data_IF_172110573107
#
_entry.id   IF_172110573107
#
_cell.length_a   1.000
_cell.length_b   1.000
_cell.length_c   1.000
_cell.angle_alpha   90.00
_cell.angle_beta   90.00
_cell.angle_gamma   90.00
#
_symmetry.space_group_name_H-M   'P 1'
#
loop_
_entity.id
_entity.type
_entity.pdbx_description
1 polymer ?
#
# COMPACT_ATOMS: atom_id res chain seq x y z
N UNK A 1 -18.82 -13.05 -16.61
CA UNK A 1 -20.18 -13.13 -16.16
C UNK A 1 -19.86 -11.99 -15.44
N UNK A 2 -20.32 -10.80 -15.26
CA UNK A 2 -20.30 -9.66 -14.27
C UNK A 2 -21.10 -9.43 -13.33
N UNK A 3 -21.41 -10.53 -12.31
CA UNK A 3 -22.00 -10.72 -10.81
C UNK A 3 -21.41 -8.69 -10.58
N UNK A 4 -22.58 -8.49 -9.76
CA UNK A 4 -22.46 -6.94 -9.26
C UNK A 4 -21.52 -7.50 -7.96
N UNK A 5 -20.30 -6.69 -7.94
CA UNK A 5 -19.57 -6.43 -7.06
C UNK A 5 -19.79 -5.17 -6.87
N UNK A 6 -20.10 -4.95 -5.48
CA UNK A 6 -20.00 -3.52 -4.45
C UNK A 6 -18.39 -3.66 -3.56
N UNK A 7 -17.82 -2.33 -4.00
CA UNK A 7 -16.78 -1.62 -2.87
C UNK A 7 -17.31 -1.52 -1.57
N UNK A 8 -17.60 -2.05 -0.66
CA UNK A 8 -17.54 -1.57 0.68
C UNK A 8 -16.49 -0.88 1.42
N UNK A 9 -16.81 0.20 2.43
CA UNK A 9 -15.49 0.61 2.98
C UNK A 9 -16.29 0.63 4.28
N UNK A 10 -15.64 -0.19 5.59
CA UNK A 10 -16.14 -0.91 6.63
C UNK A 10 -16.03 0.32 7.75
N UNK A 11 -16.94 0.37 8.69
CA UNK A 11 -17.08 1.71 9.73
C UNK A 11 -15.95 1.98 10.62
N UNK A 12 -15.56 0.23 10.94
CA UNK A 12 -14.62 0.63 12.12
C UNK A 12 -13.33 1.16 11.37
N UNK A 13 -13.20 0.73 10.29
CA UNK A 13 -11.67 1.53 9.32
C UNK A 13 -11.66 0.61 8.05
N UNK A 14 -10.46 1.09 7.07
CA UNK A 14 -9.87 -0.01 6.19
C UNK A 14 -8.30 0.10 6.67
N UNK A 15 -8.01 -1.02 6.52
CA UNK A 15 -6.68 -1.53 6.82
C UNK A 15 -5.67 -0.93 5.48
N UNK A 16 -5.06 -0.18 5.95
CA UNK A 16 -3.88 0.33 5.01
C UNK A 16 -2.63 -0.64 4.73
N UNK A 17 -2.18 -0.55 3.42
CA UNK A 17 -1.23 -1.56 3.43
C UNK A 17 -0.24 -0.93 2.34
N UNK A 18 1.17 -0.70 2.91
CA UNK A 18 1.94 -0.06 2.15
C UNK A 18 2.28 -0.34 1.65
N UNK A 19 2.93 -0.16 0.27
CA UNK A 19 3.99 -0.81 -0.72
C UNK A 19 5.36 0.13 -0.60
N UNK A 20 6.17 -0.91 -0.06
CA UNK A 20 7.75 -0.01 -0.05
C UNK A 20 7.99 0.18 -1.42
N UNK A 21 9.46 1.02 -1.00
CA UNK A 21 10.64 0.86 -2.14
C UNK A 21 11.82 1.33 -1.16
N UNK A 22 13.29 0.50 -1.63
CA UNK A 22 14.05 0.53 -0.98
C UNK A 22 15.45 0.42 -2.00
N UNK A 23 16.37 1.10 -1.65
CA UNK A 23 17.42 0.63 -2.32
C UNK A 23 18.68 -0.24 -1.34
N UNK A 24 19.65 -1.28 -1.84
CA UNK A 24 19.84 -1.74 -1.23
C UNK A 24 21.46 -1.21 -1.03
N UNK A 25 21.91 -1.60 -0.07
CA UNK A 25 23.42 -0.76 0.50
C UNK A 25 24.44 -1.37 -0.64
N UNK A 26 24.49 -2.14 -1.04
CA UNK A 26 25.36 -2.86 -2.00
C UNK A 26 24.61 -3.23 -3.50
N UNK A 27 23.57 -2.31 -4.11
CA UNK A 27 23.66 -2.13 -5.32
C UNK A 27 24.10 -2.37 -5.89
N UNK A 28 24.85 -2.38 -7.38
CA UNK A 28 25.87 -2.50 -8.32
C UNK A 28 25.70 -1.09 -9.04
N UNK A 29 24.28 -0.54 -9.14
CA UNK A 29 24.43 0.68 -9.58
C UNK A 29 23.69 1.97 -8.97
N UNK A 30 24.14 2.03 -7.43
CA UNK A 30 23.36 2.91 -6.71
C UNK A 30 22.53 4.07 -7.46
N UNK A 31 23.15 4.63 -7.90
CA UNK A 31 22.77 6.34 -9.01
C UNK A 31 21.85 5.91 -9.60
N UNK A 32 21.65 4.52 -10.46
CA UNK A 32 20.97 3.98 -11.40
C UNK A 32 19.61 3.90 -10.24
N UNK A 33 19.38 3.10 -8.87
CA UNK A 33 18.36 2.96 -7.78
C UNK A 33 17.81 3.89 -7.38
N UNK A 34 18.35 4.83 -6.93
CA UNK A 34 18.34 6.51 -6.12
C UNK A 34 17.51 6.82 -7.59
N UNK A 35 17.71 7.52 -8.66
CA UNK A 35 16.79 7.69 -9.91
C UNK A 35 15.41 6.68 -10.13
N UNK A 36 15.65 5.09 -10.06
CA UNK A 36 14.32 4.63 -10.29
C UNK A 36 13.14 4.84 -9.30
N UNK A 37 14.08 5.29 -7.68
CA UNK A 37 12.86 5.67 -6.78
C UNK A 37 12.44 7.11 -7.12
N UNK A 38 13.69 7.77 -6.80
CA UNK A 38 12.81 9.38 -7.21
C UNK A 38 11.79 9.25 -8.56
N UNK A 39 11.55 8.77 -9.41
CA UNK A 39 10.74 8.64 -11.05
C UNK A 39 9.68 7.52 -10.19
N UNK A 40 9.80 6.60 -9.27
CA UNK A 40 8.65 5.79 -8.72
C UNK A 40 7.72 6.84 -7.49
N UNK A 41 8.42 7.59 -6.95
CA UNK A 41 8.10 8.80 -6.01
C UNK A 41 7.22 9.70 -6.76
N UNK A 42 7.60 9.94 -8.16
CA UNK A 42 6.81 11.30 -8.60
C UNK A 42 5.87 11.04 -8.74
N UNK A 43 4.97 12.69 -9.38
CA UNK A 43 3.35 12.23 -9.54
C UNK A 43 3.34 11.21 -11.08
N UNK A 44 4.15 11.07 -12.33
CA UNK A 44 3.98 10.68 -13.08
C UNK A 44 4.24 8.88 -12.51
N UNK A 45 5.02 8.80 -11.59
CA UNK A 45 5.02 7.10 -11.02
C UNK A 45 3.96 7.10 -10.78
N UNK A 46 3.64 7.64 -9.66
CA UNK A 46 2.45 7.29 -9.00
C UNK A 46 1.26 7.77 -9.51
N UNK A 47 0.85 8.43 -10.42
CA UNK A 47 -0.39 8.51 -11.70
C UNK A 47 0.28 7.09 -12.49
N UNK A 48 0.67 6.65 -12.52
CA UNK A 48 0.56 5.14 -13.30
C UNK A 48 0.52 4.01 -12.63
N UNK A 49 0.96 3.74 -11.43
CA UNK A 49 -0.03 2.82 -10.38
C UNK A 49 -0.77 2.78 -10.41
N UNK A 50 -2.06 4.29 -9.92
CA UNK A 50 -3.28 4.70 -9.18
C UNK A 50 -3.84 3.71 -10.86
N UNK A 51 -3.62 4.58 -12.23
CA UNK A 51 -3.80 4.38 -13.72
C UNK A 51 -4.27 2.39 -14.16
N UNK A 52 -3.30 1.71 -13.73
CA UNK A 52 -2.72 0.80 -14.33
C UNK A 52 -2.84 -0.69 -13.15
N UNK A 53 -2.59 -0.45 -11.85
CA UNK A 53 -2.51 -1.02 -10.86
C UNK A 53 -3.42 -1.27 -9.73
N UNK A 54 -4.60 -0.22 -9.84
CA UNK A 54 -5.64 0.38 -8.95
C UNK A 54 -4.85 0.57 -7.63
N UNK A 55 -3.50 1.13 -7.45
CA UNK A 55 -3.06 1.99 -6.56
C UNK A 55 -3.93 3.07 -5.42
N UNK A 56 -3.58 3.61 -4.16
CA UNK A 56 -3.78 4.61 -4.03
C UNK A 56 -2.74 5.34 -3.55
N UNK A 57 -2.83 6.88 -4.44
CA UNK A 57 -1.56 7.49 -3.88
C UNK A 57 -1.94 8.38 -2.77
N UNK A 58 -0.63 9.02 -2.17
CA UNK A 58 -0.30 10.34 -1.46
C UNK A 58 -0.09 11.16 -1.62
N UNK A 59 0.51 11.17 -3.29
CA UNK A 59 1.05 12.12 -3.81
C UNK A 59 0.18 13.30 -3.92
N UNK A 60 0.01 14.43 -3.97
CA UNK A 60 -1.02 15.86 -3.82
C UNK A 60 -1.33 16.06 -5.09
N UNK A 61 -0.46 15.88 -6.29
CA UNK A 61 -0.80 15.96 -7.90
C UNK A 61 -1.57 14.59 -8.08
N UNK A 62 -1.50 13.54 -7.71
CA UNK A 62 -2.03 12.80 -8.42
C UNK A 62 -3.61 12.49 -8.09
N UNK A 63 -4.24 12.42 -9.65
CA UNK A 63 -5.67 12.19 -9.74
C UNK A 63 -6.12 10.49 -9.22
N UNK A 64 -7.08 10.67 -8.39
CA UNK A 64 -7.68 9.41 -7.99
C UNK A 64 -9.03 8.87 -9.07
N UNK A 65 -8.87 7.50 -8.97
CA UNK A 65 -9.60 6.50 -10.47
C UNK A 65 -10.54 6.97 -9.94
N UNK A 66 -11.73 7.12 -11.01
CA UNK A 66 -13.01 7.66 -10.97
C UNK A 66 -13.85 6.00 -10.51
N UNK A 67 -14.67 6.71 -9.65
CA UNK A 67 -15.53 6.15 -8.54
C UNK A 67 -14.80 5.55 -7.28
N UNK A 68 -13.61 5.42 -7.00
CA UNK A 68 -13.26 5.86 -5.69
C UNK A 68 -13.51 6.92 -4.84
N UNK A 69 -13.59 6.73 -3.35
CA UNK A 69 -13.94 8.33 -2.47
C UNK A 69 -12.70 8.93 -2.41
N UNK A 70 -12.75 9.73 -2.26
CA UNK A 70 -11.01 10.68 -1.80
C UNK A 70 -10.97 9.49 -0.81
N UNK A 71 -8.73 9.63 -1.06
CA UNK A 71 -8.22 9.12 0.10
C UNK A 71 -8.12 9.61 1.66
N UNK A 72 -8.85 11.04 1.74
CA UNK A 72 -8.58 11.82 3.08
C UNK A 72 -10.17 11.08 3.52
N UNK A 73 -10.89 11.20 2.99
CA UNK A 73 -12.13 10.62 3.59
C UNK A 73 -12.08 9.47 4.21
N UNK A 74 -11.67 8.51 3.93
CA UNK A 74 -11.06 7.48 4.23
C UNK A 74 -10.41 7.12 6.03
N UNK A 75 -11.24 6.57 6.56
CA UNK A 75 -10.76 5.83 8.02
C UNK A 75 -9.80 4.83 7.99
N UNK A 76 -8.20 5.20 7.81
CA UNK A 76 -7.34 4.29 7.52
C UNK A 76 -6.89 3.95 8.92
N UNK A 77 -6.61 2.32 9.17
CA UNK A 77 -6.37 1.51 9.72
C UNK A 77 -4.90 1.66 9.43
N UNK A 78 -3.28 2.44 10.31
CA UNK A 78 -2.61 2.61 9.97
C UNK A 78 -1.68 1.21 11.06
N UNK A 79 -0.98 0.53 10.67
CA UNK A 79 -0.08 -0.87 11.49
C UNK A 79 1.16 0.19 11.80
N UNK A 80 2.10 0.21 13.06
CA UNK A 80 3.32 0.37 13.62
C UNK A 80 4.22 -0.84 12.98
N UNK A 81 5.13 -0.25 11.99
CA UNK A 81 5.79 -0.87 10.84
C UNK A 81 6.98 -2.14 12.34
N UNK A 82 7.43 -1.00 12.73
CA UNK A 82 8.37 -1.78 13.93
C UNK A 82 7.73 -2.63 15.57
N UNK A 83 6.36 -2.46 15.34
CA UNK A 83 5.63 -3.48 16.32
C UNK A 83 5.47 -4.46 15.45
N UNK A 84 5.07 -4.35 14.25
CA UNK A 84 4.63 -5.06 13.58
C UNK A 84 5.93 -6.40 13.63
N UNK A 85 7.26 -5.89 13.27
CA UNK A 85 8.13 -6.46 13.22
C UNK A 85 8.44 -7.35 14.42
N UNK A 86 8.41 -6.79 15.74
CA UNK A 86 9.09 -7.18 16.92
C UNK A 86 7.83 -8.26 17.40
N UNK A 87 6.52 -8.29 16.58
CA UNK A 87 5.69 -9.54 17.34
C UNK A 87 5.53 -10.50 15.86
N UNK A 88 6.12 -10.44 14.77
CA UNK A 88 5.45 -10.70 13.53
C UNK A 88 5.95 -12.51 14.22
N UNK A 89 5.79 -13.11 14.45
CA UNK A 89 6.29 -14.49 15.26
C UNK A 89 5.01 -15.16 16.02
N UNK A 90 4.31 -13.66 16.92
CA UNK A 90 3.54 -14.27 18.14
C UNK A 90 2.09 -14.63 16.98
N UNK A 91 2.25 -13.20 16.04
CA UNK A 91 1.21 -12.80 15.07
C UNK A 91 0.56 -13.85 14.29
N UNK A 92 1.68 -14.25 13.91
CA UNK A 92 1.90 -15.70 13.07
C UNK A 92 1.21 -16.91 14.05
N UNK A 93 1.29 -17.33 15.36
CA UNK A 93 1.36 -18.04 15.24
C UNK A 93 -0.03 -18.36 16.03
N UNK A 94 -0.65 -17.09 16.56
CA UNK A 94 -1.65 -16.61 17.27
C UNK A 94 -2.94 -17.29 15.89
N UNK A 95 -2.55 -16.47 14.56
CA UNK A 95 -3.34 -16.72 13.57
C UNK A 95 -3.52 -18.69 12.68
N UNK A 96 -2.15 -19.17 13.22
CA UNK A 96 -1.75 -20.52 12.94
C UNK A 96 -3.58 -20.86 14.34
N UNK A 97 -3.10 -20.78 15.71
CA UNK A 97 -3.94 -21.48 16.49
C UNK A 97 -5.41 -21.12 16.39
N UNK A 98 -6.00 -19.95 15.75
CA UNK A 98 -6.89 -19.23 15.34
C UNK A 98 -7.91 -19.80 14.61
N UNK A 99 -7.17 -20.09 13.34
CA UNK A 99 -7.91 -20.42 11.92
C UNK A 99 -7.36 -21.70 11.27
N UNK A 100 -6.87 -22.80 12.42
CA UNK A 100 -6.41 -24.15 12.29
C UNK A 100 -5.42 -24.31 11.13
N UNK A 101 -4.66 -23.47 10.54
CA UNK A 101 -3.76 -23.23 9.64
C UNK A 101 -2.09 -23.90 9.51
#
# INVERSE_FOLDING_TARGET
QRQPVEVVYASEGSPLIVVPSGVFRSAPNPNAARLFQSFFFSSEGQQLLVDNFAHRSFHAQVKEKPGHPPLSTLKLLKSDPAAVLAQSEEIKARYAKLFKV
#
